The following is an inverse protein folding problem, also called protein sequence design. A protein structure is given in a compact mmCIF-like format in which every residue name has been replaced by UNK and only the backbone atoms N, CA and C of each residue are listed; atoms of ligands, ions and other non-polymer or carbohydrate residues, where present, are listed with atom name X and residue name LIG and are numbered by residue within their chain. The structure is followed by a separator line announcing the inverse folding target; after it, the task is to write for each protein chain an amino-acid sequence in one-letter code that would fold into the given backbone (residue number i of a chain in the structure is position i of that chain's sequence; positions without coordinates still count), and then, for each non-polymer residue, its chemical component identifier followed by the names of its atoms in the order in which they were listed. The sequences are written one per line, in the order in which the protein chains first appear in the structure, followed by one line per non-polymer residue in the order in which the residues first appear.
data_IF_612403290767
#
_entry.id   IF_612403290767
#
_cell.length_a   1.000
_cell.length_b   1.000
_cell.length_c   1.000
_cell.angle_alpha   90.00
_cell.angle_beta   90.00
_cell.angle_gamma   90.00
#
_symmetry.space_group_name_H-M   'P 1'
#
loop_
_entity.id
_entity.type
_entity.pdbx_description
1 polymer ?
#
# COMPACT_ATOMS: atom_id res chain seq x y z
N UNK A 1 -34.18 -24.07 -120.60
CA UNK A 1 -33.31 -25.25 -121.01
C UNK A 1 -33.23 -25.95 -119.55
N UNK A 2 -34.01 -26.91 -119.18
CA UNK A 2 -33.48 -28.16 -118.15
C UNK A 2 -32.58 -29.32 -118.18
N UNK A 3 -31.58 -29.07 -118.29
CA UNK A 3 -29.85 -30.04 -118.64
C UNK A 3 -30.64 -31.14 -117.58
N UNK A 4 -30.99 -32.32 -117.75
CA UNK A 4 -30.99 -33.14 -116.64
C UNK A 4 -29.89 -33.83 -116.68
N UNK A 5 -29.13 -34.47 -115.36
CA UNK A 5 -28.42 -34.69 -115.18
C UNK A 5 -28.93 -36.16 -114.92
N UNK A 6 -29.18 -37.26 -115.60
CA UNK A 6 -29.14 -38.45 -114.92
C UNK A 6 -27.85 -39.22 -114.25
N UNK A 7 -28.13 -39.99 -113.32
CA UNK A 7 -27.15 -40.80 -112.27
C UNK A 7 -27.71 -42.24 -112.93
N UNK A 8 -26.59 -42.99 -112.94
CA UNK A 8 -26.44 -44.34 -113.48
C UNK A 8 -27.03 -45.64 -113.09
N UNK A 9 -27.64 -45.14 -112.19
CA UNK A 9 -28.45 -46.47 -111.54
C UNK A 9 -29.74 -46.08 -110.78
N UNK A 10 -30.95 -47.36 -110.69
CA UNK A 10 -32.48 -46.82 -110.35
C UNK A 10 -32.17 -48.37 -109.31
N UNK A 11 -33.66 -48.77 -108.69
CA UNK A 11 -33.74 -49.18 -107.35
C UNK A 11 -33.11 -50.29 -106.90
N UNK A 12 -32.80 -51.10 -106.14
CA UNK A 12 -32.15 -51.94 -105.96
C UNK A 12 -30.99 -52.37 -104.77
N UNK A 13 -29.80 -53.17 -105.08
CA UNK A 13 -28.56 -53.18 -103.97
C UNK A 13 -27.81 -52.54 -104.26
N UNK A 14 -26.98 -52.00 -103.61
CA UNK A 14 -25.73 -51.00 -103.55
C UNK A 14 -24.67 -51.39 -105.24
N UNK A 15 -24.23 -50.42 -105.74
CA UNK A 15 -23.37 -50.68 -106.79
C UNK A 15 -22.39 -51.30 -106.81
N UNK A 16 -22.42 -52.20 -107.51
CA UNK A 16 -20.85 -53.55 -107.55
C UNK A 16 -19.67 -52.23 -108.09
N UNK A 17 -18.37 -53.00 -108.19
CA UNK A 17 -17.68 -52.40 -108.76
C UNK A 17 -17.78 -52.69 -110.69
N UNK A 18 -18.54 -53.35 -110.80
CA UNK A 18 -18.45 -53.80 -112.27
C UNK A 18 -19.58 -52.66 -112.72
N UNK A 19 -20.61 -51.96 -111.96
CA UNK A 19 -21.87 -51.22 -112.21
C UNK A 19 -21.59 -49.56 -112.45
N UNK A 20 -20.06 -49.40 -111.95
CA UNK A 20 -19.73 -48.06 -112.22
C UNK A 20 -18.22 -47.83 -112.88
N UNK A 21 -17.37 -46.83 -113.77
CA UNK A 21 -16.28 -46.52 -113.50
C UNK A 21 -15.89 -46.14 -113.05
N UNK A 22 -14.23 -45.76 -113.00
CA UNK A 22 -13.79 -45.09 -111.92
C UNK A 22 -14.58 -43.36 -112.19
N UNK A 23 -14.49 -42.82 -110.95
CA UNK A 23 -14.90 -41.66 -111.10
C UNK A 23 -16.27 -41.05 -111.41
N UNK A 24 -17.14 -42.38 -111.60
CA UNK A 24 -18.53 -42.27 -112.19
C UNK A 24 -19.46 -42.61 -110.61
N UNK A 25 -20.31 -41.27 -110.90
CA UNK A 25 -21.20 -41.22 -109.10
C UNK A 25 -23.09 -42.41 -109.82
N UNK A 26 -23.35 -42.76 -108.73
CA UNK A 26 -24.60 -43.93 -108.64
C UNK A 26 -25.27 -43.06 -107.85
N UNK A 27 -26.66 -43.04 -107.85
CA UNK A 27 -27.23 -42.63 -107.30
C UNK A 27 -28.35 -43.85 -106.87
N UNK A 28 -28.21 -43.88 -105.62
CA UNK A 28 -29.07 -45.69 -104.91
C UNK A 28 -30.74 -44.69 -104.48
N UNK A 29 -31.53 -44.97 -105.61
CA UNK A 29 -33.27 -44.26 -105.25
C UNK A 29 -33.65 -44.57 -104.23
N UNK A 30 -33.69 -45.83 -103.61
CA UNK A 30 -34.81 -46.45 -102.55
C UNK A 30 -34.05 -45.68 -101.26
N UNK A 31 -32.53 -45.77 -101.26
CA UNK A 31 -32.17 -45.20 -99.97
C UNK A 31 -31.63 -44.08 -100.02
N UNK A 32 -31.68 -43.44 -101.19
CA UNK A 32 -31.02 -41.55 -101.51
C UNK A 32 -29.55 -41.69 -101.09
N UNK A 33 -28.86 -43.00 -101.30
CA UNK A 33 -27.39 -42.61 -101.01
C UNK A 33 -26.86 -42.36 -102.75
N UNK A 34 -25.80 -41.94 -102.63
CA UNK A 34 -24.93 -41.36 -103.53
C UNK A 34 -23.80 -42.74 -103.20
N UNK A 35 -23.50 -43.27 -104.37
CA UNK A 35 -22.08 -43.72 -104.32
C UNK A 35 -20.97 -43.31 -105.63
N UNK A 36 -19.72 -43.21 -105.49
CA UNK A 36 -18.59 -42.95 -106.48
C UNK A 36 -17.78 -44.70 -106.73
N UNK A 37 -17.19 -44.69 -107.94
CA UNK A 37 -15.91 -46.18 -107.22
C UNK A 37 -14.92 -45.00 -107.62
N UNK A 38 -14.06 -45.74 -106.43
CA UNK A 38 -12.47 -45.28 -106.42
C UNK A 38 -11.58 -45.75 -106.99
N UNK A 39 -10.58 -45.03 -107.24
CA UNK A 39 -9.27 -45.42 -108.49
C UNK A 39 -9.02 -46.38 -108.13
N UNK A 40 -9.21 -47.51 -106.65
CA UNK A 40 -8.81 -49.02 -106.81
C UNK A 40 -9.32 -49.31 -107.01
N UNK A 41 -10.47 -49.26 -107.69
CA UNK A 41 -11.86 -49.80 -108.41
C UNK A 41 -12.70 -50.18 -107.23
N UNK A 42 -12.93 -50.31 -105.89
CA UNK A 42 -13.42 -50.21 -105.05
C UNK A 42 -15.00 -49.85 -105.01
N UNK A 43 -15.87 -49.57 -104.57
CA UNK A 43 -17.10 -48.68 -104.40
C UNK A 43 -17.36 -48.32 -102.98
N UNK A 44 -17.69 -46.92 -103.01
CA UNK A 44 -17.85 -46.26 -101.76
C UNK A 44 -18.83 -45.05 -101.63
N UNK A 45 -19.92 -45.61 -100.62
CA UNK A 45 -21.08 -44.59 -100.63
C UNK A 45 -20.49 -43.29 -99.94
N UNK A 46 -20.58 -42.88 -100.86
CA UNK A 46 -20.69 -40.78 -101.41
C UNK A 46 -21.90 -40.33 -99.93
N UNK A 47 -21.15 -39.51 -98.78
CA UNK A 47 -22.16 -39.09 -97.44
C UNK A 47 -22.01 -39.99 -96.32
N UNK A 48 -21.62 -41.18 -96.27
CA UNK A 48 -21.38 -41.95 -94.97
C UNK A 48 -20.37 -40.91 -94.51
N UNK A 49 -20.36 -40.56 -93.37
CA UNK A 49 -19.81 -39.75 -92.51
C UNK A 49 -18.42 -40.03 -92.80
N UNK A 50 -17.33 -39.16 -93.08
CA UNK A 50 -16.04 -38.85 -92.98
C UNK A 50 -15.23 -39.77 -91.73
N UNK A 51 -14.78 -41.31 -91.58
CA UNK A 51 -13.94 -41.68 -90.90
C UNK A 51 -12.81 -41.33 -90.89
N UNK A 52 -12.15 -39.97 -90.28
CA UNK A 52 -10.90 -39.42 -90.17
C UNK A 52 -9.67 -40.29 -89.27
N UNK A 53 -9.92 -41.27 -88.45
CA UNK A 53 -9.13 -42.58 -87.97
C UNK A 53 -7.70 -41.73 -87.59
N UNK A 54 -8.06 -40.28 -86.68
CA UNK A 54 -7.29 -39.93 -85.98
C UNK A 54 -7.84 -40.11 -84.42
N UNK A 55 -6.98 -39.94 -83.28
CA UNK A 55 -7.87 -40.16 -81.81
C UNK A 55 -8.29 -38.84 -81.33
N UNK A 56 -9.85 -38.83 -81.97
CA UNK A 56 -10.86 -37.61 -81.33
C UNK A 56 -11.04 -36.79 -82.48
N UNK A 57 -12.00 -37.27 -83.58
CA UNK A 57 -12.70 -35.83 -84.08
C UNK A 57 -14.07 -35.74 -83.47
N UNK A 58 -14.45 -34.40 -83.81
CA UNK A 58 -15.82 -33.88 -83.09
C UNK A 58 -17.14 -34.50 -84.24
N UNK A 59 -17.91 -35.60 -83.53
CA UNK A 59 -19.05 -35.88 -84.31
C UNK A 59 -19.83 -34.62 -84.95
N UNK A 60 -20.11 -34.10 -86.05
CA UNK A 60 -21.09 -33.78 -86.59
C UNK A 60 -21.86 -34.13 -87.02
N UNK A 61 -23.33 -34.82 -86.21
CA UNK A 61 -24.77 -35.21 -86.29
C UNK A 61 -25.30 -34.18 -86.90
N UNK A 62 -25.72 -34.68 -88.50
CA UNK A 62 -26.47 -33.62 -88.89
C UNK A 62 -27.86 -33.49 -88.37
N UNK A 63 -28.37 -32.38 -87.98
CA UNK A 63 -29.25 -31.15 -88.55
C UNK A 63 -29.44 -30.37 -86.89
N UNK A 64 -29.16 -29.13 -87.29
CA UNK A 64 -29.83 -28.30 -86.44
C UNK A 64 -28.65 -27.41 -85.57
N UNK A 65 -28.08 -25.88 -85.91
CA UNK A 65 -27.62 -25.32 -85.26
C UNK A 65 -26.48 -25.44 -84.22
N UNK A 66 -26.25 -26.87 -83.88
CA UNK A 66 -25.12 -26.51 -82.33
C UNK A 66 -24.71 -27.94 -82.50
N UNK A 67 -23.06 -27.84 -82.93
CA UNK A 67 -22.12 -29.10 -83.00
C UNK A 67 -22.24 -29.85 -81.30
N UNK A 68 -22.62 -30.70 -81.10
CA UNK A 68 -22.70 -31.37 -80.03
C UNK A 68 -22.05 -32.06 -79.82
N UNK A 69 -20.38 -32.17 -78.83
CA UNK A 69 -19.68 -33.46 -78.58
C UNK A 69 -20.28 -34.43 -77.71
N UNK A 70 -20.38 -35.64 -77.95
CA UNK A 70 -20.94 -36.86 -77.21
C UNK A 70 -20.03 -36.70 -75.94
N UNK A 71 -21.05 -37.36 -75.02
CA UNK A 71 -20.46 -37.62 -73.65
C UNK A 71 -19.52 -38.57 -73.59
N UNK A 72 -18.05 -38.13 -73.21
CA UNK A 72 -17.02 -39.06 -72.45
C UNK A 72 -15.80 -38.28 -73.91
N UNK A 73 -16.30 -37.81 -75.02
CA UNK A 73 -15.18 -37.36 -75.91
C UNK A 73 -14.53 -36.33 -75.41
N UNK A 74 -14.47 -35.86 -74.36
CA UNK A 74 -13.38 -34.83 -73.70
C UNK A 74 -13.44 -35.34 -72.43
N UNK A 75 -12.70 -36.02 -72.15
CA UNK A 75 -11.76 -36.53 -71.04
C UNK A 75 -10.54 -35.56 -70.35
N UNK A 76 -10.52 -36.01 -68.96
CA UNK A 76 -9.57 -34.68 -68.57
C UNK A 76 -8.11 -35.31 -68.70
N UNK A 77 -7.31 -36.20 -69.64
CA UNK A 77 -6.44 -36.20 -70.12
C UNK A 77 -6.29 -36.27 -71.51
N UNK A 78 -7.03 -35.53 -72.03
CA UNK A 78 -7.83 -34.89 -73.49
C UNK A 78 -7.61 -33.33 -72.95
N UNK A 79 -7.94 -32.63 -71.84
CA UNK A 79 -8.06 -31.42 -70.82
C UNK A 79 -6.50 -31.46 -70.52
N UNK A 80 -5.70 -32.12 -69.60
CA UNK A 80 -4.50 -32.04 -69.02
C UNK A 80 -3.04 -32.11 -70.22
N UNK A 81 -3.09 -32.64 -71.35
CA UNK A 81 -2.03 -33.17 -72.43
C UNK A 81 -1.69 -32.15 -73.39
N UNK A 82 -2.08 -31.04 -73.29
CA UNK A 82 -1.99 -29.56 -74.03
C UNK A 82 -2.05 -28.43 -73.37
N UNK A 83 -0.80 -27.36 -73.41
CA UNK A 83 -0.74 -25.56 -72.80
C UNK A 83 -2.29 -24.97 -73.78
N UNK A 84 -3.10 -25.32 -74.10
CA UNK A 84 -3.94 -25.00 -74.96
C UNK A 84 -5.10 -24.44 -73.89
N UNK A 85 -5.74 -24.92 -72.84
CA UNK A 85 -6.46 -24.62 -71.92
C UNK A 85 -5.85 -23.02 -71.39
N UNK A 86 -5.93 -22.47 -71.78
CA UNK A 86 -4.82 -21.56 -71.33
C UNK A 86 -6.09 -20.45 -70.38
N UNK A 87 -5.44 -20.14 -69.14
CA UNK A 87 -7.07 -19.18 -67.97
C UNK A 87 -7.86 -18.37 -68.78
N UNK A 88 -7.17 -17.63 -70.04
CA UNK A 88 -8.31 -16.91 -70.44
C UNK A 88 -9.25 -17.87 -71.02
N UNK A 89 -9.38 -18.59 -71.11
CA UNK A 89 -10.05 -19.45 -72.01
C UNK A 89 -11.57 -20.24 -70.98
N UNK A 90 -10.85 -20.31 -69.53
CA UNK A 90 -11.52 -20.63 -68.50
C UNK A 90 -12.04 -19.40 -67.82
N UNK A 91 -11.68 -18.30 -68.56
CA UNK A 91 -12.61 -16.67 -67.53
C UNK A 91 -13.97 -16.59 -67.86
N UNK A 92 -14.72 -17.39 -68.31
CA UNK A 92 -16.19 -17.48 -68.48
C UNK A 92 -16.99 -18.60 -68.18
N UNK A 93 -15.99 -19.50 -67.35
CA UNK A 93 -16.38 -20.71 -66.39
C UNK A 93 -16.44 -20.28 -65.38
N UNK A 94 -18.06 -19.73 -64.44
CA UNK A 94 -18.49 -19.18 -63.57
C UNK A 94 -18.03 -20.28 -62.49
N UNK A 95 -17.26 -19.89 -61.86
CA UNK A 95 -16.47 -21.06 -60.73
C UNK A 95 -17.11 -20.77 -59.37
N UNK A 96 -17.93 -19.24 -59.21
CA UNK A 96 -18.53 -18.70 -58.34
C UNK A 96 -19.96 -19.21 -58.07
N UNK A 97 -20.58 -19.89 -59.06
CA UNK A 97 -22.38 -20.34 -58.64
C UNK A 97 -21.87 -22.37 -58.34
N UNK A 98 -20.49 -22.26 -58.26
CA UNK A 98 -20.68 -23.89 -57.50
C UNK A 98 -20.80 -23.86 -56.36
N UNK A 99 -21.67 -24.65 -55.98
CA UNK A 99 -22.21 -24.95 -54.39
C UNK A 99 -21.59 -26.07 -53.91
N UNK A 100 -20.47 -26.28 -54.36
CA UNK A 100 -19.51 -27.83 -53.87
C UNK A 100 -18.29 -26.98 -52.95
N UNK A 101 -17.25 -27.18 -52.23
CA UNK A 101 -16.30 -26.52 -51.71
C UNK A 101 -15.34 -26.48 -53.30
N UNK A 102 -15.02 -25.11 -53.85
CA UNK A 102 -14.48 -24.74 -55.04
C UNK A 102 -13.01 -25.29 -55.14
N UNK A 103 -12.17 -26.42 -54.57
CA UNK A 103 -11.19 -26.92 -54.44
C UNK A 103 -10.53 -27.57 -53.81
N UNK A 104 -11.49 -28.15 -53.02
CA UNK A 104 -11.45 -29.98 -52.45
C UNK A 104 -9.86 -29.77 -52.00
N UNK A 105 -9.66 -29.42 -51.22
CA UNK A 105 -7.78 -29.08 -51.21
C UNK A 105 -7.35 -27.83 -50.46
N UNK A 106 -6.14 -27.72 -51.33
CA UNK A 106 -5.65 -25.90 -50.68
C UNK A 106 -5.53 -25.12 -51.95
N UNK A 107 -6.42 -24.03 -51.42
CA UNK A 107 -6.19 -22.26 -52.16
C UNK A 107 -5.26 -22.40 -52.03
N UNK A 108 -4.54 -22.30 -53.53
CA UNK A 108 -2.75 -21.83 -54.16
C UNK A 108 -3.25 -20.31 -54.46
N UNK A 109 -2.65 -19.40 -54.06
CA UNK A 109 -3.20 -18.17 -54.64
C UNK A 109 -1.45 -17.50 -55.78
N UNK A 110 -1.12 -18.37 -55.69
CA UNK A 110 0.28 -18.55 -56.83
C UNK A 110 1.25 -17.45 -56.34
N UNK A 111 1.30 -16.76 -55.47
CA UNK A 111 1.92 -15.44 -54.77
C UNK A 111 0.59 -14.11 -54.60
N UNK A 112 -0.49 -14.42 -54.99
CA UNK A 112 -1.17 -13.42 -55.33
C UNK A 112 -2.15 -12.76 -53.84
N UNK A 113 -2.49 -11.85 -53.41
CA UNK A 113 -3.01 -11.62 -51.63
C UNK A 113 -4.66 -12.75 -52.41
N UNK A 114 -5.43 -13.17 -51.36
CA UNK A 114 -6.42 -13.07 -51.10
C UNK A 114 -7.26 -11.68 -50.86
N UNK A 115 -7.86 -10.90 -51.26
CA UNK A 115 -8.82 -9.25 -51.00
C UNK A 115 -9.88 -9.89 -50.54
N UNK A 116 -10.52 -9.47 -49.46
CA UNK A 116 -11.77 -9.08 -49.36
C UNK A 116 -12.22 -8.01 -48.88
N UNK A 117 -12.81 -7.16 -49.41
CA UNK A 117 -13.16 -6.16 -49.18
C UNK A 117 -13.62 -5.78 -47.58
N UNK A 118 -14.61 -4.22 -47.27
CA UNK A 118 -14.77 -4.16 -45.89
C UNK A 118 -16.17 -5.13 -45.71
N UNK A 119 -16.26 -5.20 -44.62
CA UNK A 119 -17.88 -5.99 -44.20
C UNK A 119 -18.86 -5.12 -43.76
N UNK A 120 -19.81 -4.36 -44.43
CA UNK A 120 -20.80 -3.62 -43.98
C UNK A 120 -21.78 -4.79 -42.92
N UNK A 121 -21.77 -6.03 -43.45
CA UNK A 121 -22.87 -6.77 -42.56
C UNK A 121 -22.34 -8.06 -42.23
N UNK A 122 -22.80 -9.09 -41.50
CA UNK A 122 -22.25 -10.22 -41.10
C UNK A 122 -22.17 -11.41 -42.12
N UNK A 123 -22.19 -10.86 -43.46
CA UNK A 123 -22.50 -12.22 -44.14
C UNK A 123 -21.47 -11.89 -45.68
N UNK A 124 -20.84 -10.97 -45.67
CA UNK A 124 -20.41 -10.66 -46.69
C UNK A 124 -18.67 -10.03 -46.64
N UNK A 125 -17.88 -10.76 -47.17
CA UNK A 125 -16.39 -9.98 -46.90
C UNK A 125 -15.80 -10.57 -45.67
N UNK A 126 -15.73 -11.88 -45.49
CA UNK A 126 -15.32 -12.28 -44.41
C UNK A 126 -14.56 -13.88 -44.74
N UNK A 127 -13.86 -14.18 -43.67
CA UNK A 127 -13.59 -15.66 -43.62
C UNK A 127 -14.08 -16.27 -41.94
N UNK A 128 -14.80 -17.36 -42.77
CA UNK A 128 -15.94 -18.29 -41.86
C UNK A 128 -15.29 -19.36 -41.39
N UNK A 129 -15.34 -19.98 -39.65
CA UNK A 129 -15.27 -21.22 -39.79
C UNK A 129 -16.29 -21.89 -38.71
N UNK A 130 -16.24 -22.79 -39.04
CA UNK A 130 -17.20 -23.81 -37.89
C UNK A 130 -18.71 -23.49 -38.40
N UNK A 131 -19.90 -24.58 -38.12
CA UNK A 131 -21.60 -24.34 -38.61
C UNK A 131 -21.97 -22.92 -37.61
N UNK A 132 -22.69 -22.62 -38.78
CA UNK A 132 -23.21 -21.23 -38.55
C UNK A 132 -22.11 -19.58 -37.95
N UNK A 133 -20.91 -20.09 -38.49
CA UNK A 133 -19.88 -19.12 -38.50
C UNK A 133 -19.27 -18.27 -37.51
N UNK A 134 -18.95 -19.65 -36.53
CA UNK A 134 -18.58 -19.45 -35.24
C UNK A 134 -17.67 -18.41 -34.85
N UNK A 135 -16.46 -19.05 -35.62
CA UNK A 135 -15.27 -18.09 -36.16
C UNK A 135 -15.51 -17.26 -37.16
N UNK A 136 -14.94 -16.15 -37.20
CA UNK A 136 -15.14 -14.73 -38.33
C UNK A 136 -13.94 -14.29 -38.09
N UNK A 137 -13.50 -14.09 -39.40
CA UNK A 137 -11.99 -12.38 -39.58
C UNK A 137 -12.52 -11.71 -40.63
N UNK A 138 -12.37 -10.51 -40.28
CA UNK A 138 -12.71 -9.53 -40.97
C UNK A 138 -12.37 -8.25 -40.88
N UNK A 139 -12.84 -6.94 -41.67
CA UNK A 139 -12.74 -5.71 -41.67
C UNK A 139 -13.76 -4.70 -41.57
N UNK A 140 -14.41 -3.87 -40.56
CA UNK A 140 -15.64 -3.12 -40.90
C UNK A 140 -15.19 -1.78 -41.42
N UNK A 141 -14.49 -1.23 -42.31
CA UNK A 141 -13.70 -0.17 -42.77
C UNK A 141 -13.16 0.62 -41.32
N UNK A 142 -13.29 0.43 -40.51
CA UNK A 142 -12.31 1.09 -39.23
C UNK A 142 -11.33 0.44 -38.39
N UNK A 143 -11.92 -1.34 -37.93
CA UNK A 143 -11.53 -2.10 -37.21
C UNK A 143 -11.32 -3.94 -38.16
N UNK A 144 -9.73 -4.30 -37.40
CA UNK A 144 -10.32 -5.69 -37.82
C UNK A 144 -10.32 -6.32 -37.10
N UNK A 145 -11.09 -7.27 -36.80
CA UNK A 145 -11.53 -8.11 -36.45
C UNK A 145 -11.60 -9.61 -35.96
N UNK A 146 -11.23 -10.33 -34.86
CA UNK A 146 -11.20 -11.80 -34.74
C UNK A 146 -12.27 -11.85 -33.98
N UNK A 147 -13.62 -12.75 -34.52
CA UNK A 147 -14.82 -12.86 -33.64
C UNK A 147 -15.27 -14.00 -33.50
N UNK A 148 -14.87 -14.84 -32.06
CA UNK A 148 -15.73 -16.15 -31.96
C UNK A 148 -17.26 -15.51 -31.07
N UNK A 149 -18.01 -16.59 -31.41
CA UNK A 149 -19.62 -16.07 -31.33
C UNK A 149 -20.60 -17.38 -31.62
N UNK A 150 -19.15 -18.55 -31.11
CA UNK A 150 -20.00 -20.02 -31.42
C UNK A 150 -19.93 -20.33 -29.65
N UNK A 151 -19.94 -21.70 -29.44
CA UNK A 151 -19.70 -21.85 -28.08
C UNK A 151 -18.23 -22.59 -27.90
N UNK A 152 -17.99 -22.28 -26.79
CA UNK A 152 -16.57 -22.93 -26.29
C UNK A 152 -15.73 -20.94 -26.00
N UNK A 153 -14.40 -21.48 -26.01
CA UNK A 153 -13.49 -20.43 -25.65
C UNK A 153 -13.06 -20.29 -27.22
N UNK A 154 -12.04 -19.14 -27.61
CA UNK A 154 -11.32 -18.52 -28.77
C UNK A 154 -9.91 -18.85 -28.04
N UNK A 155 -9.22 -19.93 -28.53
CA UNK A 155 -7.50 -20.33 -27.81
C UNK A 155 -6.76 -20.03 -28.97
N UNK A 156 -5.94 -18.93 -28.84
CA UNK A 156 -4.94 -18.28 -29.29
C UNK A 156 -3.71 -18.99 -28.82
N UNK A 157 -2.89 -20.39 -29.35
CA UNK A 157 -1.91 -21.09 -28.98
C UNK A 157 -0.64 -20.41 -29.86
N UNK A 158 0.73 -20.44 -29.96
CA UNK A 158 1.87 -20.77 -30.36
C UNK A 158 2.77 -21.25 -29.80
N UNK A 159 3.83 -21.94 -30.33
CA UNK A 159 5.10 -22.96 -29.78
C UNK A 159 5.96 -22.07 -29.16
N UNK A 160 5.97 -21.12 -30.04
CA UNK A 160 6.94 -20.09 -28.69
C UNK A 160 6.03 -18.47 -27.87
N UNK A 161 6.58 -18.05 -27.71
CA UNK A 161 6.13 -16.65 -27.17
C UNK A 161 4.52 -16.30 -28.02
N UNK A 162 3.73 -16.24 -27.34
CA UNK A 162 2.60 -14.92 -27.58
C UNK A 162 2.95 -13.32 -27.52
N UNK A 163 2.75 -12.69 -28.53
CA UNK A 163 2.93 -11.06 -28.33
C UNK A 163 1.58 -10.42 -29.24
N UNK A 164 1.15 -9.57 -28.38
CA UNK A 164 0.29 -8.19 -29.00
C UNK A 164 1.17 -7.29 -29.16
N UNK A 165 1.26 -6.44 -30.20
CA UNK A 165 2.15 -5.58 -30.60
C UNK A 165 1.54 -4.84 -31.80
N UNK A 166 2.21 -3.21 -31.61
CA UNK A 166 1.77 -2.30 -32.60
C UNK A 166 1.60 -2.52 -33.86
N UNK A 167 1.30 -1.94 -35.02
CA UNK A 167 1.77 -2.34 -36.36
C UNK A 167 2.57 -2.52 -37.15
N UNK A 168 3.38 -1.88 -36.82
CA UNK A 168 5.43 -1.88 -37.39
C UNK A 168 6.23 -2.83 -36.38
N UNK A 169 5.64 -3.52 -35.41
CA UNK A 169 6.34 -4.47 -34.54
C UNK A 169 7.19 -4.22 -33.52
N UNK A 170 7.48 -2.35 -33.40
CA UNK A 170 8.15 -2.25 -32.63
C UNK A 170 8.43 -2.02 -31.20
N UNK A 171 6.52 -1.69 -30.70
CA UNK A 171 6.21 -1.47 -29.77
C UNK A 171 5.18 -2.68 -28.99
N UNK A 172 5.84 -3.76 -28.18
CA UNK A 172 4.82 -4.33 -27.51
C UNK A 172 3.73 -3.93 -26.74
N UNK A 173 2.27 -4.66 -26.70
CA UNK A 173 1.75 -4.20 -25.09
C UNK A 173 2.07 -5.66 -24.27
N UNK A 174 1.92 -6.77 -25.06
CA UNK A 174 1.14 -8.11 -24.01
C UNK A 174 2.55 -9.24 -25.07
N UNK A 175 3.26 -9.29 -23.80
CA UNK A 175 4.17 -10.18 -24.35
C UNK A 175 4.20 -11.66 -23.26
N UNK A 176 3.74 -13.05 -23.42
CA UNK A 176 3.61 -13.91 -23.02
C UNK A 176 4.78 -15.15 -23.31
N UNK A 177 6.02 -14.94 -22.60
CA UNK A 177 6.82 -16.02 -22.47
C UNK A 177 6.58 -17.67 -22.46
N UNK A 178 6.80 -18.23 -23.18
CA UNK A 178 6.61 -19.27 -23.24
C UNK A 178 7.45 -20.04 -21.89
N UNK A 179 7.00 -20.67 -21.03
CA UNK A 179 7.65 -20.82 -19.83
C UNK A 179 8.31 -20.11 -19.33
N UNK A 180 7.44 -18.41 -19.06
CA UNK A 180 8.13 -17.53 -18.60
C UNK A 180 6.99 -16.57 -18.01
N UNK A 181 7.19 -15.25 -17.69
CA UNK A 181 6.59 -14.08 -17.27
C UNK A 181 5.06 -13.96 -18.37
N UNK A 182 4.59 -13.78 -18.08
CA UNK A 182 3.66 -12.39 -18.74
C UNK A 182 3.79 -11.00 -17.74
N UNK A 183 4.15 -10.16 -19.18
CA UNK A 183 4.34 -9.09 -19.27
C UNK A 183 3.36 -7.94 -19.85
N UNK A 184 3.01 -6.72 -19.45
CA UNK A 184 2.22 -5.76 -19.98
C UNK A 184 3.23 -4.43 -20.05
N UNK A 185 3.26 -3.44 -21.04
CA UNK A 185 3.63 -2.49 -21.30
C UNK A 185 2.94 -1.22 -21.88
N UNK A 186 3.86 -0.20 -21.33
CA UNK A 186 3.32 1.16 -21.88
C UNK A 186 4.22 1.87 -22.60
N UNK A 187 3.91 2.08 -23.80
CA UNK A 187 4.97 3.22 -24.48
C UNK A 187 6.17 2.51 -24.81
N UNK A 188 6.50 1.33 -24.54
CA UNK A 188 7.67 0.57 -24.77
C UNK A 188 8.41 0.01 -23.21
N UNK A 189 7.55 0.63 -22.18
CA UNK A 189 8.34 0.35 -21.34
C UNK A 189 7.53 -0.67 -20.47
N UNK A 190 8.26 -1.76 -19.52
CA UNK A 190 7.85 -2.74 -19.03
C UNK A 190 6.82 -2.28 -17.33
N UNK A 191 5.43 -2.54 -17.15
CA UNK A 191 4.83 -2.02 -16.53
C UNK A 191 4.22 -3.11 -15.17
N UNK A 192 4.16 -4.23 -15.54
CA UNK A 192 3.40 -5.62 -14.97
C UNK A 192 4.43 -6.91 -15.39
N UNK A 193 4.82 -7.69 -14.64
CA UNK A 193 5.41 -9.19 -15.08
C UNK A 193 5.15 -9.93 -13.88
N UNK A 194 4.65 -11.15 -14.54
CA UNK A 194 4.04 -12.37 -13.73
C UNK A 194 6.20 -12.84 -13.10
N UNK A 195 5.64 -13.67 -12.10
CA UNK A 195 6.82 -14.59 -11.16
C UNK A 195 6.02 -15.80 -11.35
N UNK A 196 7.02 -17.03 -10.93
CA UNK A 196 6.36 -17.81 -9.97
C UNK A 196 5.82 -18.04 -8.54
N UNK A 197 6.25 -16.53 -8.02
CA UNK A 197 5.60 -16.22 -6.95
C UNK A 197 4.60 -15.08 -6.85
N UNK A 198 4.41 -14.62 -8.29
CA UNK A 198 3.32 -13.42 -8.13
C UNK A 198 3.73 -12.37 -9.27
N UNK A 199 3.18 -11.41 -8.84
CA UNK A 199 3.28 -10.29 -9.80
C UNK A 199 4.42 -9.10 -9.65
N UNK A 200 5.25 -8.34 -10.36
CA UNK A 200 5.99 -7.31 -9.89
C UNK A 200 5.31 -5.78 -11.22
N UNK A 201 5.32 -5.02 -9.85
CA UNK A 201 4.66 -3.95 -10.85
C UNK A 201 5.63 -2.91 -10.71
N UNK A 202 6.25 -2.04 -12.23
CA UNK A 202 7.08 -1.03 -12.30
C UNK A 202 6.44 -0.12 -11.82
N UNK A 203 6.61 1.08 -10.54
CA UNK A 203 5.83 2.57 -10.61
C UNK A 203 4.89 2.32 -9.58
N UNK A 204 3.46 2.88 -9.78
CA UNK A 204 2.89 3.05 -8.84
C UNK A 204 1.23 2.55 -9.47
N UNK A 205 0.97 1.73 -8.90
CA UNK A 205 -0.33 0.77 -8.64
C UNK A 205 -1.39 2.23 -8.01
N UNK A 206 -2.79 2.52 -8.31
CA UNK A 206 -4.05 2.78 -8.04
C UNK A 206 -4.85 1.77 -8.05
N UNK A 207 -5.09 1.22 -6.73
CA UNK A 207 -6.28 0.22 -6.67
C UNK A 207 -7.38 0.84 -5.31
N UNK A 208 -8.58 0.71 -5.92
CA UNK A 208 -9.91 0.79 -5.18
C UNK A 208 -9.35 0.66 -3.81
N UNK A 209 -9.17 -1.10 -3.44
CA UNK A 209 -8.33 -1.14 -2.25
C UNK A 209 -7.53 -2.77 -2.51
N UNK A 210 -7.07 -2.81 -1.50
CA UNK A 210 -6.20 -4.16 -0.87
C UNK A 210 -7.21 -5.43 -0.45
N UNK A 211 -7.43 -6.22 -0.78
CA UNK A 211 -7.99 -7.55 0.25
C UNK A 211 -6.77 -8.40 0.46
N UNK A 212 -6.59 -8.59 1.81
CA UNK A 212 -5.94 -9.31 2.63
C UNK A 212 -4.51 -8.66 3.07
N UNK A 213 -3.60 -9.05 4.05
CA UNK A 213 -2.79 -8.33 4.59
C UNK A 213 -1.41 -7.76 3.52
N UNK A 214 -1.13 -6.81 3.94
CA UNK A 214 0.18 -6.45 3.04
C UNK A 214 1.36 -6.45 3.77
N UNK A 215 2.24 -7.52 3.27
CA UNK A 215 3.14 -8.50 4.04
C UNK A 215 4.76 -7.43 3.16
N UNK A 216 5.96 -7.15 4.28
CA UNK A 216 6.75 -6.86 3.46
C UNK A 216 7.26 -5.45 4.13
N UNK A 217 7.86 -4.79 3.57
CA UNK A 217 8.45 -3.48 3.77
C UNK A 217 7.23 -2.59 3.03
N UNK A 218 6.73 -1.16 3.72
CA UNK A 218 5.94 -0.31 3.63
C UNK A 218 7.13 0.80 3.75
N UNK A 219 7.79 1.68 2.60
CA UNK A 219 8.49 2.66 3.26
C UNK A 219 7.94 3.81 2.80
N UNK A 220 6.60 4.11 2.25
CA UNK A 220 6.18 5.29 2.68
C UNK A 220 4.66 5.50 3.36
N UNK A 221 4.23 6.75 3.63
CA UNK A 221 2.98 6.85 4.41
C UNK A 221 2.15 6.40 4.43
N UNK A 222 1.57 5.23 5.16
CA UNK A 222 0.08 5.21 5.62
C UNK A 222 -1.24 5.97 5.95
N UNK A 223 -1.20 7.23 4.76
CA UNK A 223 -2.15 7.77 4.53
C UNK A 223 -3.64 7.33 4.97
N UNK A 224 -4.05 7.39 5.68
CA UNK A 224 -5.70 7.22 6.20
C UNK A 224 -6.67 7.80 7.29
N UNK A 225 -7.78 7.49 7.31
CA UNK A 225 -8.03 7.74 8.40
C UNK A 225 -7.25 6.88 10.04
N UNK A 226 -7.34 7.31 11.19
CA UNK A 226 -6.96 6.88 12.36
C UNK A 226 -7.62 5.72 12.62
N UNK A 227 -8.44 4.78 12.15
CA UNK A 227 -8.89 3.50 11.95
C UNK A 227 -8.24 2.64 11.21
N UNK A 228 -6.87 2.58 9.75
CA UNK A 228 -6.39 2.55 8.94
C UNK A 228 -5.15 1.62 9.56
N UNK A 229 -4.43 2.43 10.48
CA UNK A 229 -3.43 1.71 11.00
C UNK A 229 -3.50 0.12 12.19
N UNK A 230 -4.06 -0.74 12.01
CA UNK A 230 -3.95 -1.93 12.61
C UNK A 230 -2.63 -2.62 13.17
N UNK A 231 -2.88 -3.25 14.49
CA UNK A 231 -1.81 -3.82 14.93
C UNK A 231 -0.79 -3.14 15.72
N UNK A 232 0.33 -3.11 15.70
CA UNK A 232 1.44 -2.24 16.80
C UNK A 232 1.14 -1.03 17.02
N UNK A 233 1.12 -0.51 15.69
CA UNK A 233 0.89 1.14 15.27
C UNK A 233 -0.80 1.43 16.39
N UNK A 234 -1.66 0.64 15.66
CA UNK A 234 -2.57 0.76 16.08
C UNK A 234 -2.85 0.93 17.88
N UNK A 235 -1.96 0.22 18.50
CA UNK A 235 -1.95 -0.55 20.11
C UNK A 235 -0.90 0.16 20.47
N UNK A 236 -0.31 1.46 19.76
CA UNK A 236 0.87 1.71 19.95
C UNK A 236 0.75 2.72 21.09
N UNK A 237 0.94 2.35 22.44
CA UNK A 237 0.98 2.93 23.46
C UNK A 237 2.59 3.61 23.91
N UNK A 238 3.71 3.05 23.43
CA UNK A 238 4.62 3.65 23.27
C UNK A 238 5.34 4.11 21.95
N UNK A 239 6.42 5.36 22.48
CA UNK A 239 6.67 6.00 21.09
C UNK A 239 8.24 4.84 21.15
N UNK A 240 8.07 4.83 19.19
CA UNK A 240 9.13 3.63 18.90
C UNK A 240 10.65 3.99 19.75
N UNK A 241 10.76 5.39 20.05
CA UNK A 241 12.31 5.42 20.43
C UNK A 241 11.93 6.42 21.84
N UNK A 242 12.36 6.04 23.09
CA UNK A 242 11.99 6.43 24.39
C UNK A 242 12.69 7.60 24.29
N UNK A 243 12.06 9.01 25.35
CA UNK A 243 12.84 10.34 25.04
C UNK A 243 13.20 10.53 26.41
N UNK A 244 14.19 10.89 27.05
CA UNK A 244 14.63 10.97 28.38
C UNK A 244 13.82 11.77 28.74
N UNK A 245 13.35 12.57 29.63
CA UNK A 245 12.81 13.44 30.62
C UNK A 245 13.00 13.26 32.20
N UNK A 246 13.82 14.63 32.15
CA UNK A 246 14.53 14.75 33.11
C UNK A 246 15.26 13.77 34.12
N UNK A 247 15.88 12.57 33.38
CA UNK A 247 16.81 11.60 33.40
C UNK A 247 15.83 10.80 33.30
N UNK A 248 14.79 10.16 33.60
CA UNK A 248 13.82 9.35 33.20
C UNK A 248 13.09 9.16 31.91
N UNK A 249 13.65 7.75 31.56
CA UNK A 249 13.40 6.97 30.19
C UNK A 249 11.85 7.32 29.51
N UNK A 250 11.14 7.71 28.95
CA UNK A 250 9.43 8.43 28.75
C UNK A 250 9.46 7.53 27.17
N UNK A 251 8.72 6.21 27.09
CA UNK A 251 7.47 6.35 25.96
C UNK A 251 6.74 6.28 26.20
N UNK A 252 5.52 6.78 26.94
CA UNK A 252 4.44 7.06 26.98
C UNK A 252 3.65 5.87 27.30
N UNK A 253 4.00 5.16 27.78
CA UNK A 253 3.11 3.58 28.60
C UNK A 253 2.41 3.92 29.63
N UNK A 254 2.74 4.97 30.51
CA UNK A 254 1.67 5.49 32.04
C UNK A 254 2.66 6.78 31.56
N UNK A 255 2.28 7.01 32.86
CA UNK A 255 2.53 8.21 33.54
C UNK A 255 3.86 8.35 34.21
N UNK A 256 4.85 9.33 33.27
CA UNK A 256 6.31 9.64 33.96
C UNK A 256 6.51 9.81 35.43
N UNK A 257 7.49 9.43 36.36
CA UNK A 257 7.93 9.76 37.41
C UNK A 257 9.26 10.85 37.21
N UNK A 258 9.52 11.98 36.91
CA UNK A 258 10.67 12.35 36.44
C UNK A 258 12.30 12.19 37.53
N UNK A 259 13.11 11.27 37.45
CA UNK A 259 14.25 11.19 38.47
C UNK A 259 14.51 12.78 39.39
N UNK A 260 14.90 13.67 38.58
CA UNK A 260 14.94 15.00 39.01
C UNK A 260 13.67 16.16 39.70
N UNK A 261 12.66 15.34 39.48
CA UNK A 261 11.70 16.07 40.20
C UNK A 261 11.67 16.22 41.77
N UNK A 262 12.58 15.07 42.41
CA UNK A 262 13.03 15.34 43.83
C UNK A 262 14.08 15.78 44.15
N UNK A 263 14.98 16.31 43.56
CA UNK A 263 16.34 16.48 43.91
C UNK A 263 16.58 18.00 44.24
N UNK A 264 16.09 18.51 45.59
CA UNK A 264 15.87 19.64 46.07
C UNK A 264 17.35 20.23 45.94
N UNK A 265 18.69 19.49 45.25
CA UNK A 265 19.82 20.22 45.37
C UNK A 265 20.43 20.87 43.20
N UNK A 266 19.18 20.62 42.88
CA UNK A 266 19.30 21.26 41.70
C UNK A 266 18.25 22.22 41.24
N UNK A 267 17.30 22.22 42.23
CA UNK A 267 15.92 23.19 42.13
C UNK A 267 16.79 24.31 43.30
N UNK A 268 17.20 25.12 42.57
CA UNK A 268 17.34 26.72 43.07
C UNK A 268 15.72 27.30 43.03
N UNK A 269 14.80 26.10 43.60
CA UNK A 269 13.53 26.83 43.58
C UNK A 269 13.04 25.90 45.04
N UNK A 270 13.42 26.22 46.67
CA UNK A 270 12.99 26.84 47.06
C UNK A 270 11.68 27.39 46.64
N UNK A 271 10.25 27.30 46.84
CA UNK A 271 9.20 28.24 46.34
C UNK A 271 9.32 29.41 46.90
N UNK A 272 9.17 29.85 45.86
CA UNK A 272 9.86 31.72 45.74
C UNK A 272 9.48 32.56 46.88
N UNK A 273 8.55 31.66 48.24
CA UNK A 273 8.51 32.26 49.44
C UNK A 273 8.79 31.38 50.49
N UNK A 274 10.57 30.51 50.89
CA UNK A 274 11.00 30.18 52.17
C UNK A 274 10.60 28.91 52.38
N UNK A 275 11.87 28.56 53.12
CA UNK A 275 12.31 26.85 53.64
C UNK A 275 11.25 27.08 54.97
N UNK A 276 10.58 27.77 55.37
CA UNK A 276 9.35 27.88 56.32
C UNK A 276 8.17 27.98 56.23
N UNK A 277 7.09 27.68 55.43
CA UNK A 277 6.19 27.88 54.47
C UNK A 277 5.35 28.94 55.68
N UNK A 278 5.05 30.17 54.63
CA UNK A 278 4.06 30.66 55.40
C UNK A 278 2.66 30.61 55.59
N UNK A 279 2.37 29.12 55.49
CA UNK A 279 1.23 29.21 55.71
C UNK A 279 0.32 28.30 56.58
N UNK A 280 1.23 27.75 57.41
CA UNK A 280 1.48 26.25 58.55
C UNK A 280 2.25 27.04 59.77
N UNK A 281 1.94 26.37 60.89
CA UNK A 281 2.49 26.38 62.18
C UNK A 281 3.82 25.45 61.81
N UNK A 282 4.83 25.74 61.16
CA UNK A 282 5.98 24.88 60.90
C UNK A 282 6.97 24.86 62.00
N UNK A 283 6.86 23.41 62.46
CA UNK A 283 8.11 23.13 63.82
C UNK A 283 9.31 22.73 63.33
N UNK A 284 10.09 23.34 63.58
CA UNK A 284 11.98 23.43 63.03
C UNK A 284 12.37 22.30 64.29
N UNK A 285 12.71 20.78 64.43
CA UNK A 285 13.29 20.11 65.42
C UNK A 285 14.57 20.46 65.64
N UNK A 286 15.14 20.65 66.42
CA UNK A 286 16.78 21.31 66.35
C UNK A 286 17.82 22.66 65.86
N UNK A 287 18.38 22.71 66.04
CA UNK A 287 19.29 24.19 65.80
C UNK A 287 19.47 24.64 64.18
N UNK A 288 18.57 25.65 64.44
CA UNK A 288 18.74 25.92 62.70
C UNK A 288 19.69 27.13 63.04
N UNK A 289 20.84 26.96 61.94
CA UNK A 289 22.13 27.64 61.71
C UNK A 289 21.80 28.84 60.55
N UNK A 290 22.30 29.89 60.90
CA UNK A 290 21.80 31.10 59.91
C UNK A 290 23.56 31.87 59.91
N UNK A 291 23.91 31.40 58.84
CA UNK A 291 25.41 31.77 58.48
C UNK A 291 25.20 33.99 57.90
N UNK A 292 24.26 34.42 58.06
CA UNK A 292 23.79 35.50 57.90
C UNK A 292 23.15 36.17 59.13
N UNK A 293 22.57 37.73 58.96
CA UNK A 293 21.69 38.29 60.07
C UNK A 293 20.53 37.96 59.75
N UNK A 294 19.86 37.73 60.93
CA UNK A 294 18.29 37.72 61.14
C UNK A 294 17.81 38.49 61.36
N UNK A 295 16.49 38.85 59.81
CA UNK A 295 15.60 39.73 60.11
C UNK A 295 13.97 39.48 60.48
N UNK A 296 13.85 39.71 61.66
CA UNK A 296 12.43 39.54 61.98
C UNK A 296 11.48 40.69 62.12
N UNK A 297 10.98 40.78 61.32
CA UNK A 297 9.28 41.54 61.31
C UNK A 297 8.27 41.16 62.40
N UNK A 298 8.16 40.17 62.98
CA UNK A 298 7.31 39.28 64.17
C UNK A 298 8.10 39.48 65.57
N UNK A 299 7.19 38.98 66.46
CA UNK A 299 7.45 39.14 67.86
C UNK A 299 8.62 37.81 68.01
N UNK A 300 9.65 38.39 68.85
CA UNK A 300 10.59 37.07 69.31
C UNK A 300 10.10 36.90 70.84
N UNK A 301 9.68 35.51 71.23
CA UNK A 301 9.52 35.32 73.02
C UNK A 301 10.09 34.34 73.29
N UNK A 302 10.60 33.97 74.12
CA UNK A 302 10.64 32.72 74.85
C UNK A 302 9.77 32.24 76.16
N UNK A 303 9.72 31.25 76.64
CA UNK A 303 8.39 30.53 77.56
C UNK A 303 9.14 30.85 78.77
N UNK A 304 8.23 31.88 79.64
CA UNK A 304 8.53 31.42 80.87
C UNK A 304 8.29 30.87 82.27
N UNK A 305 9.43 29.97 82.79
CA UNK A 305 8.92 28.52 82.88
C UNK A 305 9.01 29.26 84.73
N UNK A 306 7.97 28.28 85.69
CA UNK A 306 7.90 28.39 86.81
C UNK A 306 8.67 27.55 87.58
N UNK A 307 10.13 27.88 88.45
CA UNK A 307 11.11 27.05 89.04
C UNK A 307 10.25 26.57 90.48
N UNK A 308 10.84 25.06 91.07
CA UNK A 308 10.01 24.91 92.15
C UNK A 308 10.49 25.60 93.21
N UNK A 309 9.69 26.23 94.33
CA UNK A 309 10.35 27.11 95.37
C UNK A 309 10.38 25.41 96.86
N UNK A 310 11.72 26.02 97.04
CA UNK A 310 12.57 25.22 98.42
C UNK A 310 13.31 25.71 98.79
N UNK A 311 13.56 25.51 100.14
CA UNK A 311 14.73 25.77 100.76
C UNK A 311 15.63 26.48 100.29
N UNK A 312 16.47 25.21 99.08
CA UNK A 312 17.21 25.59 98.08
C UNK A 312 16.22 25.59 96.49
N UNK A 313 16.51 26.60 95.86
CA UNK A 313 16.08 26.89 94.49
C UNK A 313 17.39 26.84 93.69
N UNK A 314 17.09 25.85 92.65
CA UNK A 314 18.12 25.88 91.53
C UNK A 314 17.49 25.96 90.27
N UNK A 315 18.01 27.00 89.18
CA UNK A 315 17.63 27.22 88.01
C UNK A 315 17.44 26.68 87.20
N UNK A 316 16.77 25.78 86.08
CA UNK A 316 17.40 25.22 85.29
C UNK A 316 17.57 26.03 83.87
N UNK A 317 18.35 26.61 83.60
CA UNK A 317 18.63 27.19 82.29
C UNK A 317 18.49 26.47 81.32
N UNK A 318 18.51 25.55 81.35
CA UNK A 318 18.46 24.38 79.80
C UNK A 318 16.83 24.53 79.39
N UNK A 319 15.61 24.31 80.56
CA UNK A 319 14.45 24.12 80.08
C UNK A 319 13.84 25.05 79.39
N UNK A 320 13.74 26.69 79.71
CA UNK A 320 13.81 28.43 79.41
C UNK A 320 14.86 29.57 79.59
N UNK A 321 15.31 30.32 78.95
CA UNK A 321 15.65 31.39 79.28
C UNK A 321 14.91 31.98 79.78
N UNK A 322 13.88 32.41 80.48
CA UNK A 322 13.19 33.26 81.59
C UNK A 322 12.32 31.95 82.38
N UNK A 323 13.16 32.76 83.95
CA UNK A 323 12.02 31.80 84.84
C UNK A 323 11.40 32.76 85.71
N UNK A 324 10.61 32.55 86.61
CA UNK A 324 9.65 32.72 87.95
C UNK A 324 9.31 32.04 88.84
N UNK A 325 9.89 32.38 90.13
CA UNK A 325 9.73 32.10 91.59
C UNK A 325 8.70 32.61 92.18
N UNK A 326 7.72 32.20 93.01
CA UNK A 326 7.43 32.77 93.97
C UNK A 326 7.67 31.95 95.69
N UNK A 327 8.30 33.15 96.27
CA UNK A 327 8.90 32.69 97.43
C UNK A 327 8.26 32.35 98.70
N UNK A 328 7.90 30.91 99.19
CA UNK A 328 7.26 30.40 100.02
C UNK A 328 7.65 30.97 101.65
N UNK A 329 9.34 30.99 101.75
CA UNK A 329 9.94 31.50 102.44
C UNK A 329 11.08 32.00 102.55
N UNK A 330 12.04 31.72 103.63
CA UNK A 330 13.34 32.62 103.19
C UNK A 330 13.97 31.56 102.57
N UNK A 331 14.87 32.07 101.28
CA UNK A 331 15.00 30.90 100.63
C UNK A 331 16.95 31.05 100.12
N UNK A 332 17.39 30.12 99.40
CA UNK A 332 18.87 30.46 99.02
C UNK A 332 18.62 29.81 97.49
N UNK A 333 19.00 30.64 96.65
CA UNK A 333 19.17 30.51 94.96
C UNK A 333 20.51 30.06 95.01
N UNK A 334 20.72 28.45 94.61
CA UNK A 334 21.68 27.37 94.30
C UNK A 334 22.44 28.11 92.92
N UNK A 335 23.59 27.75 92.57
CA UNK A 335 24.28 27.67 91.18
C UNK A 335 23.30 27.39 89.96
N UNK A 336 22.69 27.92 89.11
CA UNK A 336 21.80 27.32 88.25
C UNK A 336 22.66 26.31 86.93
N UNK A 337 21.32 25.33 86.60
CA UNK A 337 21.88 24.17 86.02
C UNK A 337 21.94 24.10 84.51
N UNK A 338 22.70 23.77 83.84
CA UNK A 338 22.43 23.80 82.22
C UNK A 338 22.79 25.27 81.74
N UNK A 339 23.82 25.92 82.20
CA UNK A 339 24.10 27.36 81.71
C UNK A 339 24.49 27.08 80.20
N UNK A 340 24.20 27.83 79.18
CA UNK A 340 24.84 28.17 77.84
C UNK A 340 25.86 29.58 77.94
N UNK A 341 26.77 29.88 77.67
CA UNK A 341 27.23 30.89 78.00
C UNK A 341 27.33 31.45 76.52
N UNK A 342 26.62 33.42 77.02
CA UNK A 342 26.19 33.97 75.86
C UNK A 342 24.57 33.88 76.25
N UNK A 343 23.84 33.02 76.53
CA UNK A 343 22.95 32.86 77.08
C UNK A 343 22.42 34.38 77.88
N UNK A 344 21.08 34.81 77.85
CA UNK A 344 20.67 36.14 78.86
C UNK A 344 18.82 35.51 78.82
N UNK A 345 18.74 36.04 79.45
CA UNK A 345 17.16 35.75 80.21
C UNK A 345 16.89 36.74 81.47
N UNK A 346 15.74 36.28 81.80
CA UNK A 346 15.36 37.01 83.39
C UNK A 346 14.22 36.30 84.25
N UNK A 347 14.82 36.28 85.48
CA UNK A 347 14.16 35.61 86.79
C UNK A 347 13.18 36.48 87.29
N UNK A 348 11.84 36.12 87.04
CA UNK A 348 10.89 36.87 88.15
C UNK A 348 11.05 36.32 89.55
N UNK A 349 11.34 37.07 90.40
CA UNK A 349 11.24 36.88 92.18
C UNK A 349 9.70 37.34 92.56
N UNK A 350 9.11 36.79 92.47
CA UNK A 350 7.70 37.08 93.79
C UNK A 350 7.89 36.94 94.95
N UNK A 351 6.94 37.84 95.97
CA UNK A 351 6.78 37.88 97.35
C UNK A 351 5.93 37.01 97.32
N UNK A 352 5.72 35.74 98.29
CA UNK A 352 4.28 35.35 98.71
C UNK A 352 3.00 35.98 99.41
N UNK A 353 1.85 35.78 99.37
CA UNK A 353 0.72 36.22 99.95
C UNK A 353 1.16 37.46 100.99
N UNK A 354 2.49 37.09 102.04
CA UNK A 354 2.72 37.68 102.92
C UNK A 354 3.93 38.64 102.93
N UNK A 355 4.65 38.39 102.46
CA UNK A 355 5.78 39.09 101.75
C UNK A 355 6.84 38.95 103.04
N UNK A 356 7.97 39.78 102.67
CA UNK A 356 8.99 39.99 103.77
C UNK A 356 10.32 38.59 103.90
N UNK A 357 9.90 37.85 102.80
CA UNK A 357 10.64 37.13 102.37
C UNK A 357 12.23 36.95 101.76
N UNK A 358 13.43 37.08 102.82
CA UNK A 358 14.80 36.94 101.92
C UNK A 358 15.15 36.22 101.03
N UNK A 359 15.75 36.70 99.74
CA UNK A 359 16.81 35.13 99.67
C UNK A 359 18.29 35.96 99.59
N UNK A 360 18.94 34.32 99.42
CA UNK A 360 20.38 34.42 99.64
C UNK A 360 20.92 33.81 98.03
N UNK A 361 21.94 34.06 97.95
CA UNK A 361 22.18 34.24 96.15
C UNK A 361 23.27 33.38 96.13
N UNK A 362 23.48 32.30 95.61
CA UNK A 362 25.33 31.35 95.20
C UNK A 362 26.08 32.71 94.73
N UNK A 363 27.39 32.29 95.20
CA UNK A 363 28.92 32.90 94.62
C UNK A 363 28.54 33.17 92.64
N UNK A 364 28.02 32.21 92.02
CA UNK A 364 27.72 32.46 90.73
C UNK A 364 27.06 33.69 90.24
N UNK A 365 26.04 33.78 91.03
CA UNK A 365 25.53 35.62 90.33
C UNK A 365 26.23 36.51 90.64
N UNK A 366 26.96 37.08 90.02
CA UNK A 366 27.64 38.64 89.98
C UNK A 366 26.59 39.80 89.99
N UNK A 367 25.76 40.43 91.36
CA UNK A 367 25.55 41.96 90.94
C UNK A 367 26.34 42.63 90.79
N UNK A 368 26.00 43.96 90.17
CA UNK A 368 26.15 45.25 90.60
C UNK A 368 26.88 45.33 92.16
N UNK A 369 28.41 45.99 91.88
CA UNK A 369 28.99 46.59 92.91
C UNK A 369 29.08 45.57 94.11
N UNK A 370 29.20 43.89 93.72
CA UNK A 370 29.33 42.76 93.82
C UNK A 370 28.36 42.43 95.28
N UNK A 371 27.66 43.04 95.63
CA UNK A 371 26.46 42.77 96.96
C UNK A 371 25.07 42.55 96.67
N UNK A 372 25.04 40.89 97.00
CA UNK A 372 23.22 40.95 96.63
C UNK A 372 22.15 42.05 96.70
N UNK A 373 21.27 42.00 95.77
CA UNK A 373 19.93 42.76 96.34
C UNK A 373 19.35 42.56 96.97
N UNK A 374 18.82 43.80 98.42
CA UNK A 374 17.88 43.18 99.07
C UNK A 374 16.71 43.11 98.02
N UNK A 375 15.82 42.53 98.11
CA UNK A 375 14.66 42.23 97.48
C UNK A 375 13.11 43.07 98.29
N UNK A 376 12.38 43.03 97.53
CA UNK A 376 11.13 44.15 97.91
C UNK A 376 10.07 42.96 99.17
N UNK A 377 9.97 43.44 100.17
CA UNK A 377 9.29 43.25 101.36
C UNK A 377 7.68 43.05 100.81
N UNK A 378 7.25 43.64 100.17
CA UNK A 378 5.51 43.98 100.37
C UNK A 378 4.93 42.41 99.51
N UNK A 379 4.20 42.33 100.50
CA UNK A 379 3.33 40.73 99.81
C UNK A 379 3.18 40.88 97.94
N UNK A 380 3.09 39.86 97.55
CA UNK A 380 3.06 39.91 96.33
C UNK A 380 3.99 40.97 95.54
N UNK A 381 5.03 41.75 95.95
CA UNK A 381 6.11 42.59 95.23
C UNK A 381 6.69 41.58 94.46
N UNK A 382 7.04 41.95 93.17
CA UNK A 382 7.70 41.30 91.98
C UNK A 382 9.25 42.31 91.81
N UNK A 383 10.48 41.40 92.10
CA UNK A 383 11.51 41.95 91.53
C UNK A 383 12.06 41.13 90.23
N UNK A 384 12.91 41.80 89.61
CA UNK A 384 13.14 40.91 88.00
C UNK A 384 14.81 41.26 88.48
N UNK A 385 15.42 40.05 87.71
CA UNK A 385 16.80 39.77 87.69
C UNK A 385 17.32 39.17 86.50
N UNK A 386 17.53 40.51 85.27
CA UNK A 386 18.13 40.50 84.22
C UNK A 386 19.61 39.80 83.96
N UNK A 387 19.95 38.59 83.25
CA UNK A 387 21.00 38.03 83.66
C UNK A 387 21.90 37.87 82.20
N UNK A 388 23.48 37.81 82.09
CA UNK A 388 23.73 36.86 81.21
C UNK A 388 24.72 36.28 81.66
N UNK A 389 25.12 34.77 80.85
CA UNK A 389 26.03 33.85 81.00
C UNK A 389 27.20 34.24 80.79
N UNK A 390 28.28 34.48 81.21
CA UNK A 390 29.80 35.37 80.98
C UNK A 390 30.66 34.23 80.73
N UNK A 391 30.28 32.85 81.61
CA UNK A 391 31.33 32.24 82.02
C UNK A 391 30.89 31.00 82.34
N UNK A 392 30.81 29.59 82.62
CA UNK A 392 30.49 28.73 83.72
C UNK A 392 30.71 29.27 85.19
N UNK A 393 29.21 29.37 85.32
CA UNK A 393 29.41 29.64 87.10
C UNK A 393 29.42 31.27 87.32
N UNK A 394 29.54 31.92 86.00
CA UNK A 394 29.46 33.30 86.33
C UNK A 394 28.77 33.84 85.71
N UNK A 395 27.30 34.38 86.35
CA UNK A 395 26.17 35.21 85.83
C UNK A 395 26.34 36.54 86.05
N UNK A 396 26.77 37.26 85.11
CA UNK A 396 26.51 38.47 85.55
C UNK A 396 24.25 39.18 85.48
N UNK A 397 23.74 40.15 86.62
CA UNK A 397 23.48 40.73 87.03
C UNK A 397 22.50 41.64 87.11
N UNK A 398 21.50 42.11 86.51
CA UNK A 398 21.34 43.49 86.85
C UNK A 398 19.91 43.06 87.51
N UNK A 399 19.58 44.42 88.55
CA UNK A 399 18.17 43.75 88.87
C UNK A 399 17.10 45.20 89.74
N UNK A 400 16.09 45.00 88.89
CA UNK A 400 14.90 45.76 89.00
C UNK A 400 13.95 45.46 89.83
N UNK A 401 13.77 46.22 91.41
CA UNK A 401 12.84 45.82 92.06
C UNK A 401 11.32 46.58 92.13
N UNK A 402 10.67 45.86 92.80
CA UNK A 402 9.25 45.95 92.57
C UNK A 402 8.63 46.69 90.95
N UNK A 403 8.33 45.85 90.49
CA UNK A 403 8.35 45.80 89.10
C UNK A 403 6.94 45.99 88.93
N UNK A 404 6.08 46.13 89.46
CA UNK A 404 4.90 46.20 89.05
C UNK A 404 4.30 46.79 87.84
#
# INVERSE_FOLDING_TARGET
MANTIKLKRASGSDPSASDLVVGEVALRTDTAKLFTKKDDNSIAEIGAGLSDGDKGDITVSSSGATFTIDSGVINNAKVASDAAIARSKLANVDVVDDTSPQLGGTLDTNGNPITFGDSSMSSVNRLKFGAGADLQIYHTGSDSIIRDSGTGDLLIQGSHDLRLQNHDGTQTFVHCNNNGSTELYHSGNKKFETSSSGGTITGTLVADGFTGPLTGNVTGNASGSSGSCTGNAATATALETARTIGGTSFDGTGNITPAEATNADTVDSLHASSFLRADAADSGTGLLTLSGGLDLSGKVGAAITAASDGATITLDLGANTHQSVTLGGNRTFAAPSNQTVGQSGSIFITQDGTGSRTASFNSAFKFVGGTAPTLSTAASAVDRIDYVIKSSNVIHCAVSLDVK
#
